data_IF_105357069236
#
_entry.id   IF_105357069236
#
_cell.length_a   1.000
_cell.length_b   1.000
_cell.length_c   1.000
_cell.angle_alpha   90.00
_cell.angle_beta   90.00
_cell.angle_gamma   90.00
#
_symmetry.space_group_name_H-M   'P 1'
#
loop_
_entity.id
_entity.type
_entity.pdbx_description
1 polymer ?
#
# COMPACT_ATOMS: atom_id res chain seq x y z
N UNK A 1 -18.21 5.84 -7.34
CA UNK A 1 -19.43 4.87 -7.02
C UNK A 1 -19.00 3.47 -6.87
N UNK A 2 -17.77 3.25 -7.65
CA UNK A 2 -17.02 1.37 -7.49
C UNK A 2 -17.12 1.18 -6.02
N UNK A 3 -16.38 1.95 -5.43
CA UNK A 3 -15.39 1.94 -3.96
C UNK A 3 -16.96 1.48 -2.70
N UNK A 4 -17.91 1.97 -2.77
CA UNK A 4 -18.77 1.90 -1.67
C UNK A 4 -19.72 0.36 -1.81
N UNK A 5 -19.77 -0.12 -3.15
CA UNK A 5 -20.25 -1.53 -3.38
C UNK A 5 -19.83 -2.57 -3.38
N UNK A 6 -18.21 -2.22 -2.70
CA UNK A 6 -17.63 -3.52 -1.89
C UNK A 6 -16.80 -3.11 -1.22
N UNK A 7 -17.48 -2.47 -0.05
CA UNK A 7 -17.52 -1.42 1.05
C UNK A 7 -18.26 -3.00 2.15
N UNK A 8 -19.24 -3.51 1.34
CA UNK A 8 -20.02 -4.60 2.19
C UNK A 8 -19.31 -5.82 2.62
N UNK A 9 -18.25 -5.92 3.35
CA UNK A 9 -17.53 -6.86 4.15
C UNK A 9 -18.35 -7.98 4.57
N UNK A 10 -19.72 -8.13 4.66
CA UNK A 10 -21.01 -8.80 5.41
C UNK A 10 -20.31 -9.95 4.26
N UNK A 11 -20.38 -9.91 2.98
CA UNK A 11 -20.17 -10.97 1.73
C UNK A 11 -18.90 -11.45 1.84
N UNK A 12 -18.95 -12.79 2.49
CA UNK A 12 -17.53 -13.76 2.26
C UNK A 12 -16.97 -14.01 1.08
N UNK A 13 -17.96 -14.43 0.63
CA UNK A 13 -17.73 -14.90 -0.84
C UNK A 13 -17.38 -13.64 -1.91
N UNK A 14 -17.92 -12.45 -1.75
CA UNK A 14 -17.56 -11.46 -3.02
C UNK A 14 -15.92 -10.74 -2.37
N UNK A 15 -16.02 -10.69 -0.89
CA UNK A 15 -14.57 -10.03 -0.51
C UNK A 15 -13.54 -11.30 -0.54
N UNK A 16 -13.65 -12.36 -0.81
CA UNK A 16 -13.07 -13.66 -0.89
C UNK A 16 -12.79 -13.39 -2.98
N UNK A 17 -13.25 -13.49 -3.13
CA UNK A 17 -13.65 -13.05 -5.14
C UNK A 17 -12.53 -11.75 -5.40
N UNK A 18 -13.05 -10.70 -4.69
CA UNK A 18 -11.41 -9.47 -4.35
C UNK A 18 -10.24 -10.05 -3.78
N UNK A 19 -10.04 -10.47 -3.46
CA UNK A 19 -8.75 -10.92 -2.83
C UNK A 19 -7.86 -12.24 -3.37
N UNK A 20 -8.59 -13.23 -4.23
CA UNK A 20 -8.40 -13.95 -5.18
C UNK A 20 -7.65 -12.65 -6.69
N UNK A 21 -8.65 -12.30 -6.84
CA UNK A 21 -8.39 -11.14 -8.15
C UNK A 21 -7.16 -9.88 -7.67
N UNK A 22 -6.84 -9.84 -6.13
CA UNK A 22 -5.91 -8.87 -5.83
C UNK A 22 -4.51 -9.53 -6.02
N UNK A 23 -4.35 -10.98 -5.50
CA UNK A 23 -3.51 -12.32 -5.86
C UNK A 23 -3.01 -12.14 -7.30
N UNK A 24 -4.27 -12.21 -7.88
CA UNK A 24 -3.54 -12.58 -9.54
C UNK A 24 -2.86 -11.35 -10.28
N UNK A 25 -2.81 -10.12 -9.64
CA UNK A 25 -2.32 -9.07 -10.08
C UNK A 25 -0.81 -8.41 -9.43
N UNK A 26 -0.53 -8.83 -8.05
CA UNK A 26 0.26 -8.47 -7.24
C UNK A 26 1.39 -8.45 -7.18
N UNK A 27 1.73 -9.95 -7.95
CA UNK A 27 3.53 -10.04 -8.61
C UNK A 27 3.53 -9.74 -9.95
N UNK A 28 2.11 -9.11 -10.81
CA UNK A 28 2.39 -9.15 -12.12
C UNK A 28 2.03 -7.47 -12.22
N UNK A 29 2.22 -6.90 -11.48
CA UNK A 29 2.41 -5.77 -11.68
C UNK A 29 3.81 -4.65 -12.21
N UNK A 30 3.40 -4.37 -13.53
CA UNK A 30 4.37 -3.61 -14.33
C UNK A 30 3.83 -2.34 -14.97
N UNK A 31 4.35 -1.22 -14.89
CA UNK A 31 5.09 0.01 -15.56
C UNK A 31 5.22 0.05 -16.81
N UNK A 32 4.90 0.13 -18.00
CA UNK A 32 5.68 0.14 -19.63
C UNK A 32 4.60 0.83 -20.32
N UNK A 33 3.92 1.62 -19.48
CA UNK A 33 2.69 2.90 -20.25
C UNK A 33 3.57 4.05 -20.26
N UNK A 34 2.69 5.33 -20.47
CA UNK A 34 3.33 6.71 -20.37
C UNK A 34 2.98 7.02 -19.19
N UNK A 35 3.59 7.89 -19.01
CA UNK A 35 3.60 8.08 -17.40
C UNK A 35 2.72 8.76 -16.24
N UNK A 36 1.58 8.86 -16.90
CA UNK A 36 -0.05 9.08 -16.68
C UNK A 36 -0.69 7.85 -16.32
N UNK A 37 -0.59 6.74 -17.08
CA UNK A 37 -0.93 5.20 -16.78
C UNK A 37 -0.13 4.69 -15.52
N UNK A 38 1.19 5.01 -15.65
CA UNK A 38 1.65 4.34 -14.09
C UNK A 38 1.47 5.12 -13.26
N UNK A 39 1.13 6.68 -13.30
CA UNK A 39 0.77 7.35 -11.88
C UNK A 39 -0.17 6.41 -11.56
N UNK A 40 -1.54 6.46 -12.84
CA UNK A 40 -2.83 5.68 -12.80
C UNK A 40 -2.84 4.33 -11.68
N UNK A 41 -1.61 3.80 -12.07
CA UNK A 41 -1.63 2.50 -11.88
C UNK A 41 -1.47 2.51 -10.08
N UNK A 42 -0.44 3.51 -9.85
CA UNK A 42 -0.06 4.36 -8.56
C UNK A 42 -1.17 4.25 -7.49
N UNK A 43 -2.01 5.25 -8.03
CA UNK A 43 -3.14 5.48 -7.16
C UNK A 43 -4.34 4.35 -6.96
N UNK A 44 -4.30 3.84 -8.27
CA UNK A 44 -4.98 1.94 -8.23
C UNK A 44 -4.21 1.17 -6.86
N UNK A 45 -3.12 1.11 -6.74
CA UNK A 45 -2.32 -0.42 -5.77
C UNK A 45 -2.89 0.78 -4.25
N UNK A 46 -2.35 2.21 -3.86
CA UNK A 46 -3.15 3.11 -3.04
C UNK A 46 -4.39 2.81 -2.73
N UNK A 47 -5.50 2.73 -3.24
CA UNK A 47 -6.60 2.30 -3.34
C UNK A 47 -7.15 0.99 -2.65
N UNK A 48 -6.25 -0.31 -3.39
CA UNK A 48 -6.43 -1.62 -3.25
C UNK A 48 -5.70 -1.88 -1.63
N UNK A 49 -4.55 -0.81 -1.45
CA UNK A 49 -4.08 -1.07 -0.27
C UNK A 49 -4.98 -1.00 1.31
N UNK A 50 -5.80 0.47 0.91
CA UNK A 50 -6.97 1.18 1.72
C UNK A 50 -7.97 0.15 1.90
N UNK A 51 -8.58 -0.45 0.43
CA UNK A 51 -9.55 -1.28 0.38
C UNK A 51 -9.38 -2.38 1.36
N UNK A 52 -8.13 -3.26 1.48
CA UNK A 52 -7.39 -4.08 2.21
C UNK A 52 -7.79 -3.74 3.80
N UNK A 53 -6.84 -2.50 4.20
CA UNK A 53 -6.68 -2.11 5.37
C UNK A 53 -8.05 -2.31 5.87
N UNK A 54 -8.82 -2.02 5.28
CA UNK A 54 -10.88 -1.69 5.72
C UNK A 54 -10.75 -2.95 5.85
N UNK A 55 -11.22 -3.86 5.14
CA UNK A 55 -11.48 -5.53 5.01
C UNK A 55 -10.61 -5.88 6.33
N UNK A 56 -9.44 -5.89 6.77
CA UNK A 56 -9.17 -6.78 7.56
C UNK A 56 -9.69 -6.18 9.27
N UNK A 57 -9.67 -4.34 8.96
CA UNK A 57 -10.32 -4.33 10.13
C UNK A 57 -11.32 -5.03 10.43
N UNK A 58 -12.34 -5.19 9.27
CA UNK A 58 -13.55 -5.61 9.62
C UNK A 58 -13.62 -7.05 10.12
N UNK A 59 -12.77 -7.32 9.71
CA UNK A 59 -12.22 -9.31 9.92
C UNK A 59 -12.28 -9.35 11.33
N UNK A 60 -11.43 -8.58 11.74
CA UNK A 60 -10.80 -8.21 12.85
C UNK A 60 -11.54 -8.45 14.30
N UNK A 61 -12.23 -7.13 13.60
CA UNK A 61 -13.44 -7.05 14.38
C UNK A 61 -14.87 -8.03 14.63
N UNK A 62 -14.94 -8.47 13.75
CA UNK A 62 -15.84 -10.45 13.33
C UNK A 62 -15.00 -10.89 14.29
N UNK A 63 -14.12 -11.28 14.21
CA UNK A 63 -13.19 -11.80 15.32
C UNK A 63 -13.78 -11.96 16.43
N UNK A 64 -13.13 -10.89 16.83
CA UNK A 64 -13.78 -10.23 18.56
C UNK A 64 -15.00 -10.67 18.84
N UNK A 65 -16.40 -10.35 18.08
CA UNK A 65 -17.33 -10.20 18.35
C UNK A 65 -17.66 -12.06 17.99
N UNK A 66 -17.08 -12.79 17.70
CA UNK A 66 -17.42 -13.95 17.40
C UNK A 66 -16.75 -14.48 18.49
N UNK A 67 -15.46 -14.05 19.23
CA UNK A 67 -14.58 -14.55 20.43
C UNK A 67 -16.08 -14.96 21.77
N UNK A 68 -16.30 -13.01 21.57
CA UNK A 68 -17.60 -13.55 22.75
C UNK A 68 -19.18 -14.09 22.53
N UNK A 69 -19.73 -14.63 21.34
CA UNK A 69 -20.33 -15.65 21.22
C UNK A 69 -19.89 -16.88 21.01
N UNK A 70 -18.49 -17.19 21.63
CA UNK A 70 -18.19 -18.70 21.04
C UNK A 70 -18.13 -19.33 19.79
N UNK A 71 -18.01 -19.02 18.97
CA UNK A 71 -17.94 -19.19 17.62
C UNK A 71 -16.91 -18.11 16.52
N UNK A 72 -15.73 -18.24 16.95
CA UNK A 72 -14.45 -17.16 16.09
C UNK A 72 -13.80 -17.54 15.36
N UNK A 73 -13.88 -18.95 14.50
CA UNK A 73 -13.18 -19.76 13.76
C UNK A 73 -13.53 -19.08 12.24
N UNK A 74 -14.77 -18.47 11.53
CA UNK A 74 -15.28 -17.91 10.67
C UNK A 74 -14.26 -16.54 10.57
N UNK A 75 -14.62 -15.47 11.54
CA UNK A 75 -13.56 -14.63 11.51
C UNK A 75 -11.96 -14.75 11.29
N UNK A 76 -11.57 -15.59 12.48
CA UNK A 76 -10.41 -16.30 12.29
C UNK A 76 -10.29 -16.69 10.58
N UNK A 77 -10.58 -17.50 10.27
CA UNK A 77 -10.28 -17.64 9.04
C UNK A 77 -10.02 -16.23 8.03
N UNK A 78 -11.16 -15.40 7.90
CA UNK A 78 -11.29 -14.17 7.22
C UNK A 78 -9.81 -13.18 7.47
N UNK A 79 -9.89 -12.99 8.65
CA UNK A 79 -8.91 -12.09 9.57
C UNK A 79 -7.22 -12.67 8.51
N UNK A 80 -6.97 -14.20 8.88
CA UNK A 80 -5.86 -14.74 8.27
C UNK A 80 -5.25 -14.64 6.69
N UNK A 81 -6.82 -14.68 5.82
CA UNK A 81 -6.54 -14.59 4.06
C UNK A 81 -6.16 -12.98 4.36
N UNK A 82 -7.20 -12.29 4.71
CA UNK A 82 -6.73 -10.79 4.26
C UNK A 82 -5.27 -10.35 4.68
N UNK A 83 -4.71 -10.39 6.08
CA UNK A 83 -3.23 -10.83 6.17
C UNK A 83 -2.51 -11.47 5.86
N UNK A 84 -2.75 -12.37 5.10
CA UNK A 84 -1.87 -13.12 4.26
C UNK A 84 -1.37 -11.70 2.98
N UNK A 85 -2.72 -11.77 2.88
CA UNK A 85 -2.76 -10.91 1.19
C UNK A 85 -2.25 -9.05 1.61
N UNK A 86 -2.25 -9.05 2.54
CA UNK A 86 -1.56 -7.54 3.28
C UNK A 86 0.29 -7.77 3.14
N UNK A 87 0.51 -8.57 4.01
CA UNK A 87 2.09 -9.09 3.56
C UNK A 87 2.58 -9.32 1.95
N UNK A 88 1.52 -10.51 1.69
CA UNK A 88 2.26 -10.67 -0.04
C UNK A 88 2.40 -9.12 -0.81
N UNK A 89 1.28 -8.68 -0.60
CA UNK A 89 1.46 -7.13 -1.27
C UNK A 89 2.87 -6.16 -0.87
N UNK A 90 2.89 -6.49 0.28
CA UNK A 90 4.03 -5.22 1.05
C UNK A 90 5.28 -5.80 1.10
N UNK A 91 5.39 -7.17 0.72
CA UNK A 91 6.31 -8.12 1.11
C UNK A 91 7.61 -7.68 -0.70
N UNK A 92 6.63 -7.60 -1.76
CA UNK A 92 7.04 -6.87 -2.56
C UNK A 92 7.61 -5.28 -2.71
N UNK A 93 9.31 -5.24 -2.78
CA UNK A 93 9.65 -3.62 -3.13
C UNK A 93 9.40 -2.78 -3.97
N UNK A 94 8.19 -3.49 -5.46
CA UNK A 94 8.31 -3.09 -6.29
C UNK A 94 7.16 -2.33 -5.81
N UNK A 95 5.70 -3.14 -5.34
CA UNK A 95 4.31 -2.68 -4.68
C UNK A 95 4.63 -1.51 -3.63
N UNK A 96 5.69 -1.70 -2.81
CA UNK A 96 6.42 -0.55 -1.84
C UNK A 96 6.20 0.66 -2.60
N UNK A 97 7.69 0.72 -3.90
CA UNK A 97 7.61 1.82 -4.17
C UNK A 97 6.70 2.10 -5.43
N UNK A 98 5.79 1.98 -5.87
CA UNK A 98 4.46 2.20 -6.41
C UNK A 98 3.55 3.17 -5.24
N UNK A 99 3.59 2.63 -4.10
CA UNK A 99 2.68 2.83 -3.35
C UNK A 99 3.16 4.78 -2.64
N UNK A 100 4.81 4.36 -2.63
CA UNK A 100 5.70 5.84 -2.57
C UNK A 100 5.22 6.54 -3.35
N UNK A 101 5.41 6.18 -4.89
CA UNK A 101 5.32 7.16 -5.55
C UNK A 101 3.90 7.93 -5.61
N UNK A 102 2.41 6.84 -5.45
CA UNK A 102 1.28 7.15 -5.18
C UNK A 102 1.40 8.27 -4.68
N UNK A 103 2.05 8.17 -2.69
CA UNK A 103 1.77 9.42 -2.02
C UNK A 103 2.32 10.41 -2.20
N UNK A 104 3.71 10.33 -3.18
CA UNK A 104 4.26 11.84 -3.59
C UNK A 104 3.44 12.41 -3.90
N UNK A 105 2.44 11.78 -5.32
CA UNK A 105 1.70 12.14 -6.12
C UNK A 105 0.49 13.02 -5.78
N UNK A 106 0.03 12.90 -4.46
CA UNK A 106 -0.85 13.66 -3.66
C UNK A 106 -0.34 14.79 -3.21
N UNK A 107 0.69 14.47 -2.74
CA UNK A 107 1.29 16.07 -2.30
C UNK A 107 1.84 17.14 -2.97
N UNK A 108 2.24 16.70 -4.15
CA UNK A 108 2.21 17.33 -5.64
C UNK A 108 0.87 18.29 -6.08
N UNK A 109 -0.22 16.98 -5.82
CA UNK A 109 -1.39 18.37 -6.64
C UNK A 109 -2.37 19.03 -5.73
N UNK A 110 -1.73 19.08 -3.85
CA UNK A 110 -2.00 19.56 -3.29
C UNK A 110 -1.57 20.98 -3.11
N UNK A 111 -0.02 21.00 -3.73
CA UNK A 111 0.70 21.95 -4.04
C UNK A 111 0.62 22.88 -4.80
N UNK A 112 0.17 21.75 -5.82
CA UNK A 112 -0.28 22.63 -7.22
C UNK A 112 -1.13 23.55 -7.08
N UNK A 113 -2.36 22.88 -6.56
CA UNK A 113 -3.57 23.22 -6.08
C UNK A 113 -3.90 25.06 -5.28
N UNK A 114 -2.75 25.33 -4.98
CA UNK A 114 -2.87 26.50 -4.24
C UNK A 114 -2.76 28.13 -5.03
N UNK A 115 -2.13 27.97 -6.57
CA UNK A 115 -2.60 29.37 -7.45
C UNK A 115 -3.61 28.81 -8.66
N UNK A 116 -4.61 28.25 -8.56
CA UNK A 116 -5.50 28.96 -9.71
C UNK A 116 -6.81 27.78 -9.20
N UNK A 117 -7.84 28.68 -9.27
CA UNK A 117 -9.52 27.79 -9.77
C UNK A 117 -9.33 27.23 -11.07
N UNK A 118 -9.83 26.02 -11.37
CA UNK A 118 -11.16 26.08 -12.83
C UNK A 118 -10.67 24.14 -12.74
N UNK A 119 -12.00 23.94 -12.35
CA UNK A 119 -12.57 22.72 -13.37
C UNK A 119 -12.55 21.59 -13.36
N UNK A 120 -13.31 20.82 -12.11
CA UNK A 120 -14.09 19.67 -12.60
C UNK A 120 -13.82 18.25 -13.49
N UNK A 121 -12.95 17.07 -12.65
CA UNK A 121 -13.72 15.73 -12.88
C UNK A 121 -13.47 15.05 -11.78
N UNK A 122 -14.45 14.68 -11.43
CA UNK A 122 -15.19 13.54 -10.35
C UNK A 122 -14.63 13.40 -9.27
N UNK A 123 -15.82 13.96 -8.07
CA UNK A 123 -15.89 14.15 -6.76
C UNK A 123 -15.33 12.35 -6.34
N UNK A 124 -14.14 11.74 -6.23
CA UNK A 124 -14.24 10.45 -6.03
C UNK A 124 -13.11 10.32 -5.03
N UNK A 125 -13.58 9.91 -2.91
CA UNK A 125 -12.58 9.30 -2.74
C UNK A 125 -11.81 8.32 -3.10
N UNK A 126 -10.59 9.00 -3.25
CA UNK A 126 -9.56 8.64 -3.99
C UNK A 126 -8.81 8.29 -2.61
N UNK A 127 -8.43 7.17 -2.26
CA UNK A 127 -7.66 6.71 -1.13
C UNK A 127 -6.44 7.30 -0.60
N UNK A 128 -6.50 8.12 0.38
CA UNK A 128 -5.57 9.11 0.48
C UNK A 128 -4.35 8.33 1.54
N UNK A 129 -2.90 8.96 1.43
CA UNK A 129 -1.80 8.27 2.65
C UNK A 129 -2.36 8.39 3.92
N UNK A 130 -3.14 9.73 4.85
CA UNK A 130 -3.90 9.85 5.92
C UNK A 130 -4.88 9.01 5.96
N UNK A 131 -5.53 8.43 5.35
CA UNK A 131 -6.99 7.32 5.26
C UNK A 131 -6.26 5.96 5.73
N UNK A 132 -4.68 5.69 4.88
CA UNK A 132 -4.38 4.69 5.22
C UNK A 132 -4.05 4.55 6.71
N UNK A 133 -2.82 5.38 7.60
CA UNK A 133 -2.62 6.08 8.67
C UNK A 133 -3.88 5.66 9.44
N UNK A 134 -5.24 6.34 9.65
CA UNK A 134 -6.21 6.12 10.06
C UNK A 134 -6.12 4.82 10.01
N UNK A 135 -6.83 4.47 9.06
CA UNK A 135 -6.87 2.30 9.08
C UNK A 135 -6.04 1.65 9.87
N UNK A 136 -4.74 2.03 10.03
CA UNK A 136 -3.50 1.41 10.47
C UNK A 136 -3.98 1.48 12.22
N UNK A 137 -4.51 3.06 12.39
CA UNK A 137 -4.54 3.31 13.92
C UNK A 137 -5.43 2.59 14.42
N UNK A 138 -6.69 2.59 13.50
CA UNK A 138 -7.87 1.56 13.80
C UNK A 138 -7.63 -0.15 13.78
N UNK A 139 -6.72 0.14 13.12
CA UNK A 139 -6.63 -1.59 12.98
C UNK A 139 -5.81 -2.47 14.44
N UNK A 140 -4.47 -1.33 14.71
CA UNK A 140 -3.59 -1.73 16.03
C UNK A 140 -4.47 -1.56 17.21
N UNK A 141 -5.52 -0.46 17.61
CA UNK A 141 -6.54 -0.88 18.93
C UNK A 141 -6.95 -2.08 18.46
N UNK A 142 -7.73 -2.50 17.64
CA UNK A 142 -8.51 -3.78 17.13
C UNK A 142 -7.75 -5.46 17.98
N UNK A 143 -6.44 -5.20 17.01
CA UNK A 143 -5.33 -6.28 17.29
C UNK A 143 -4.84 -6.18 18.86
N UNK A 144 -4.69 -5.03 19.43
CA UNK A 144 -4.21 -5.03 21.09
C UNK A 144 -5.10 -5.98 21.67
N UNK A 145 -6.39 -6.61 21.32
CA UNK A 145 -7.46 -6.96 22.19
C UNK A 145 -7.67 -8.59 21.57
N UNK A 146 -6.86 -8.89 20.66
CA UNK A 146 -6.56 -10.75 20.13
C UNK A 146 -6.04 -11.22 20.92
N UNK A 147 -6.52 -12.67 21.00
CA UNK A 147 -5.74 -13.83 22.02
C UNK A 147 -4.68 -14.17 20.66
N UNK A 148 -5.12 -14.30 19.28
CA UNK A 148 -3.99 -15.09 18.46
C UNK A 148 -2.76 -14.28 18.75
N UNK A 149 -1.50 -14.48 18.45
CA UNK A 149 -0.38 -14.11 18.70
C UNK A 149 0.24 -14.29 17.08
N UNK A 150 0.09 -14.88 16.31
CA UNK A 150 0.48 -15.21 15.45
C UNK A 150 -0.28 -14.14 14.06
N UNK A 151 -1.98 -13.93 14.52
CA UNK A 151 -2.34 -13.14 13.72
C UNK A 151 -1.74 -11.87 13.95
N UNK A 152 -1.70 -11.16 15.31
CA UNK A 152 -1.18 -10.15 16.03
C UNK A 152 0.15 -9.31 15.35
N UNK A 153 1.41 -10.66 15.60
CA UNK A 153 2.55 -10.45 14.65
C UNK A 153 2.24 -10.30 13.08
N UNK A 154 1.59 -10.96 12.78
CA UNK A 154 1.88 -10.80 10.86
C UNK A 154 1.35 -9.15 10.43
N UNK A 155 0.27 -8.91 11.21
CA UNK A 155 -0.33 -7.87 11.37
C UNK A 155 1.08 -6.35 11.76
N UNK A 156 1.37 -6.69 13.02
CA UNK A 156 2.05 -6.07 13.31
C UNK A 156 3.57 -5.86 12.61
N UNK A 157 3.61 -6.58 11.92
CA UNK A 157 4.95 -7.05 10.65
C UNK A 157 4.18 -6.15 9.16
N UNK A 158 2.86 -6.11 8.85
CA UNK A 158 2.79 -5.16 7.95
C UNK A 158 2.30 -3.94 8.29
N UNK A 159 2.07 -3.65 9.45
CA UNK A 159 1.86 -1.84 9.58
C UNK A 159 3.23 -1.88 9.55
N UNK A 160 4.32 -2.44 10.12
CA UNK A 160 5.83 -2.10 9.86
C UNK A 160 6.20 -1.53 8.70
N UNK A 161 5.95 -2.30 7.76
CA UNK A 161 6.12 -2.57 6.69
C UNK A 161 5.25 -0.78 5.61
N UNK A 162 4.16 -0.55 6.08
CA UNK A 162 3.65 0.55 5.69
C UNK A 162 3.88 1.54 6.26
N UNK A 163 4.71 1.60 7.73
CA UNK A 163 4.92 2.73 8.03
C UNK A 163 6.47 2.97 7.39
N UNK A 164 6.75 2.32 6.76
CA UNK A 164 8.20 2.38 6.42
C UNK A 164 8.05 3.16 4.58
N UNK A 165 7.28 3.29 4.12
CA UNK A 165 7.01 3.22 2.73
C UNK A 165 7.64 4.80 2.42
N UNK A 166 7.09 5.55 3.45
CA UNK A 166 7.55 6.87 3.12
C UNK A 166 8.80 7.56 3.38
N UNK A 167 9.81 6.46 4.07
CA UNK A 167 11.37 6.85 4.00
C UNK A 167 11.77 5.99 3.29
N UNK A 168 11.44 5.18 2.05
CA UNK A 168 12.08 4.13 1.70
C UNK A 168 12.92 5.10 0.79
N UNK A 169 13.08 6.34 0.29
CA UNK A 169 14.06 6.86 -0.52
C UNK A 169 14.76 7.68 0.62
N UNK A 170 14.66 7.86 1.57
CA UNK A 170 15.96 8.61 2.07
C UNK A 170 16.75 7.10 2.82
N UNK A 171 16.74 6.32 2.73
CA UNK A 171 17.53 5.06 3.13
C UNK A 171 18.28 5.34 1.99
N UNK A 172 18.15 5.23 0.60
CA UNK A 172 19.09 5.14 -0.44
C UNK A 172 19.42 6.60 -0.81
N UNK A 173 19.37 7.38 -0.04
CA UNK A 173 20.19 8.63 -0.23
C UNK A 173 20.86 8.74 0.33
N UNK A 174 20.97 8.48 1.60
CA UNK A 174 22.04 7.93 2.85
C UNK A 174 23.05 6.61 2.30
N UNK A 175 22.36 5.99 2.04
CA UNK A 175 23.37 4.17 1.28
C UNK A 175 24.17 5.30 0.23
N UNK A 176 23.60 6.08 -0.91
CA UNK A 176 24.83 6.41 -2.19
C UNK A 176 25.88 7.37 -1.51
N UNK A 177 25.76 8.06 -0.30
CA UNK A 177 27.04 8.73 0.16
C UNK A 177 27.84 7.89 0.85
N UNK A 178 27.61 6.47 0.79
CA UNK A 178 28.71 5.52 1.04
C UNK A 178 29.32 4.53 0.38
N UNK A 179 28.69 4.37 -1.19
CA UNK A 179 29.48 3.39 -1.62
C UNK A 179 31.19 4.56 -2.41
N UNK A 180 32.03 4.05 -2.06
CA UNK A 180 33.42 4.72 -2.52
C UNK A 180 33.56 4.14 -4.02
N UNK A 181 33.09 4.53 -4.96
CA UNK A 181 33.32 4.40 -6.39
C UNK A 181 32.44 5.20 -7.28
N UNK A 182 33.87 6.31 -7.93
CA UNK A 182 33.23 7.77 -8.72
C UNK A 182 31.77 7.00 -9.71
N UNK A 183 31.08 8.14 -9.44
CA UNK A 183 29.65 8.44 -10.15
C UNK A 183 30.27 8.14 -11.79
N UNK A 184 28.92 8.09 -12.50
CA UNK A 184 29.28 7.72 -14.08
C UNK A 184 29.53 9.20 -14.80
N UNK A 185 30.01 10.16 -14.27
CA UNK A 185 30.73 11.75 -14.90
C UNK A 185 32.20 10.88 -15.28
N UNK A 186 32.74 9.89 -14.36
CA UNK A 186 33.88 9.60 -14.97
C UNK A 186 34.31 9.19 -16.29
N UNK A 187 33.12 8.37 -16.95
CA UNK A 187 33.09 7.81 -18.37
C UNK A 187 33.07 8.85 -19.66
N UNK A 188 32.53 10.36 -18.95
CA UNK A 188 32.48 11.21 -20.36
C UNK A 188 34.04 11.85 -20.07
N UNK A 189 34.59 11.84 -19.48
CA UNK A 189 35.95 13.12 -19.29
C UNK A 189 37.17 11.79 -19.86
N UNK A 190 37.22 10.99 -20.59
CA UNK A 190 38.22 9.86 -20.89
C UNK A 190 37.98 9.14 -22.27
N UNK A 191 37.25 9.75 -23.31
CA UNK A 191 37.18 9.68 -24.80
C UNK A 191 37.87 10.91 -25.35
N UNK A 192 38.78 12.24 -24.39
CA UNK A 192 39.29 13.56 -25.15
C UNK A 192 40.59 13.21 -24.96
N UNK A 193 41.57 12.30 -24.68
CA UNK A 193 42.88 12.09 -25.06
C UNK A 193 43.77 10.91 -25.62
N UNK A 194 42.88 10.49 -26.68
CA UNK A 194 43.65 10.13 -27.60
C UNK A 194 44.47 11.25 -28.95
N UNK A 195 45.14 11.62 -28.77
CA UNK A 195 45.90 12.28 -30.10
C UNK A 195 47.37 12.12 -29.58
N UNK A 196 48.06 11.14 -29.79
CA UNK A 196 49.26 11.25 -29.76
C UNK A 196 49.76 10.00 -30.80
#
# INVERSE_FOLDING_TARGET
AISSQFDDFSRDLCVQALLDIMDMFCDRLSCHGKAEECIGLCRALLSALHWLLRCTAASAERLREGLEAGTPAAGEKQLAMCLQRLEKTLSSTKNRALLHIAKLEEASLHTSQGLGQGGTRANQPTASWTAIEHSLLKLGEILANLSNPQLRSQAEQCGTLIRSIPTMLSVHAEQMHKTGFPTVHAVILLEGTMNL
#
